data_IF_884314612844
#
_entry.id   IF_884314612844
#
_cell.length_a   1.000
_cell.length_b   1.000
_cell.length_c   1.000
_cell.angle_alpha   90.00
_cell.angle_beta   90.00
_cell.angle_gamma   90.00
#
_symmetry.space_group_name_H-M   'P 1'
#
loop_
_entity.id
_entity.type
_entity.pdbx_description
1 polymer ?
#
# COMPACT_ATOMS: atom_id res chain seq x y z
N UNK A 1 -26.25 6.41 -3.82
CA UNK A 1 -25.65 5.68 -2.74
C UNK A 1 -25.52 6.51 -1.21
N UNK A 2 -25.97 5.78 -0.43
CA UNK A 2 -26.18 6.83 0.67
C UNK A 2 -24.45 6.73 1.31
N UNK A 3 -24.47 7.53 2.08
CA UNK A 3 -23.28 7.78 2.92
C UNK A 3 -22.84 6.47 3.48
N UNK A 4 -23.41 6.11 4.51
CA UNK A 4 -23.08 4.87 5.18
C UNK A 4 -23.12 3.74 4.40
N UNK A 5 -23.64 3.15 3.39
CA UNK A 5 -23.28 2.32 2.25
C UNK A 5 -22.05 2.18 1.75
N UNK A 6 -21.54 3.72 1.60
CA UNK A 6 -20.38 3.74 1.07
C UNK A 6 -18.84 3.86 1.94
N UNK A 7 -19.39 4.00 3.34
CA UNK A 7 -18.33 3.22 4.24
C UNK A 7 -18.09 2.07 3.77
N UNK A 8 -19.66 1.33 4.37
CA UNK A 8 -19.32 0.06 4.44
C UNK A 8 -18.86 -0.62 2.98
N UNK A 9 -18.96 0.11 1.82
CA UNK A 9 -18.25 -0.28 0.67
C UNK A 9 -16.42 -0.27 0.86
N UNK A 10 -16.36 1.03 1.69
CA UNK A 10 -14.61 1.42 1.90
C UNK A 10 -14.22 0.01 2.95
N UNK A 11 -14.71 -0.02 3.87
CA UNK A 11 -14.13 -1.52 5.44
C UNK A 11 -14.24 -2.41 3.89
N UNK A 12 -15.47 -2.66 3.10
CA UNK A 12 -15.21 -4.24 2.44
C UNK A 12 -14.30 -3.99 1.75
N UNK A 13 -13.32 -3.29 1.14
CA UNK A 13 -12.40 -2.67 -0.06
C UNK A 13 -10.85 -2.67 1.01
N UNK A 14 -10.97 -2.49 1.87
CA UNK A 14 -9.96 -2.72 2.73
C UNK A 14 -9.79 -3.93 3.39
N UNK A 15 -10.72 -4.71 3.65
CA UNK A 15 -10.71 -5.94 4.24
C UNK A 15 -10.30 -6.77 3.30
N UNK A 16 -10.86 -6.63 1.55
CA UNK A 16 -10.41 -7.47 0.16
C UNK A 16 -9.21 -7.59 -0.05
N UNK A 17 -8.77 -6.09 0.57
CA UNK A 17 -7.19 -5.48 0.36
C UNK A 17 -6.34 -6.30 1.44
N UNK A 18 -6.59 -5.94 2.30
CA UNK A 18 -5.77 -6.97 3.58
C UNK A 18 -5.69 -8.66 3.04
N UNK A 19 -6.55 -9.25 2.31
CA UNK A 19 -7.36 -10.89 2.05
C UNK A 19 -5.91 -11.04 0.86
N UNK A 20 -5.89 -10.35 0.23
CA UNK A 20 -5.34 -10.17 -0.99
C UNK A 20 -3.47 -9.71 -1.03
N UNK A 21 -3.54 -8.94 0.08
CA UNK A 21 -2.07 -9.10 0.60
C UNK A 21 -1.51 -9.76 0.76
N UNK A 22 -2.32 -10.77 1.68
CA UNK A 22 -1.88 -11.43 2.88
C UNK A 22 -1.82 -13.11 2.03
N UNK A 23 -2.47 -13.21 0.79
CA UNK A 23 -2.41 -14.37 -0.01
C UNK A 23 -0.97 -14.15 -0.96
N UNK A 24 -0.72 -12.72 -1.47
CA UNK A 24 -0.23 -12.66 -2.40
C UNK A 24 1.68 -12.76 -1.49
N UNK A 25 1.61 -12.13 0.11
CA UNK A 25 2.95 -12.32 0.46
C UNK A 25 3.18 -14.23 0.59
N UNK A 26 2.13 -15.22 0.84
CA UNK A 26 1.63 -16.49 1.35
C UNK A 26 2.15 -17.46 0.23
N UNK A 27 1.59 -16.80 -0.92
CA UNK A 27 2.27 -17.25 -2.31
C UNK A 27 3.23 -17.21 -3.15
N UNK A 28 4.05 -16.03 -2.37
CA UNK A 28 5.52 -15.39 -2.43
C UNK A 28 6.79 -16.62 -1.51
N UNK A 29 5.93 -16.45 -0.18
CA UNK A 29 7.02 -16.90 0.73
C UNK A 29 7.10 -18.83 0.35
N UNK A 30 5.78 -19.30 -0.57
CA UNK A 30 5.53 -20.26 -0.52
C UNK A 30 6.51 -21.02 -1.92
N UNK A 31 6.83 -20.05 -2.93
CA UNK A 31 7.25 -20.07 -3.91
C UNK A 31 8.82 -20.02 -3.66
N UNK A 32 9.38 -18.84 -3.08
CA UNK A 32 11.00 -18.94 -2.03
C UNK A 32 11.13 -19.98 -1.26
N UNK A 33 10.39 -20.82 -0.91
CA UNK A 33 10.83 -21.97 0.10
C UNK A 33 10.65 -22.93 -0.91
N UNK A 34 10.03 -23.13 -2.09
CA UNK A 34 9.85 -24.34 -2.90
C UNK A 34 11.48 -24.59 -3.83
N UNK A 35 11.94 -23.32 -4.18
CA UNK A 35 12.99 -23.30 -4.83
C UNK A 35 14.21 -23.28 -3.66
N UNK A 36 14.38 -22.75 -2.40
CA UNK A 36 15.24 -23.13 -1.55
C UNK A 36 15.33 -24.94 -1.22
N UNK A 37 14.11 -25.43 -1.19
CA UNK A 37 14.00 -26.69 -0.61
C UNK A 37 14.70 -27.71 -2.21
N UNK A 38 14.55 -26.97 -3.14
CA UNK A 38 15.14 -27.82 -4.54
C UNK A 38 16.59 -27.79 -4.21
N UNK A 39 16.91 -26.46 -3.37
CA UNK A 39 18.81 -26.52 -3.55
C UNK A 39 18.88 -27.12 -1.51
N UNK A 40 18.24 -27.55 -1.46
CA UNK A 40 18.35 -28.42 -0.04
C UNK A 40 18.42 -26.92 1.61
N UNK A 41 18.93 -25.79 0.97
CA UNK A 41 18.95 -24.90 2.09
C UNK A 41 19.28 -23.45 1.07
N UNK A 42 18.99 -22.26 1.64
CA UNK A 42 19.23 -20.85 1.14
C UNK A 42 20.89 -20.67 1.11
N UNK A 43 21.98 -21.23 1.72
CA UNK A 43 23.01 -21.21 1.35
C UNK A 43 23.84 -21.57 0.39
N UNK A 44 23.30 -23.05 -0.51
CA UNK A 44 23.02 -23.62 -1.64
C UNK A 44 22.64 -22.52 -2.82
N UNK A 45 21.80 -21.59 -2.51
CA UNK A 45 21.28 -21.21 -3.62
C UNK A 45 22.33 -20.22 -4.60
N UNK A 46 22.09 -20.31 -6.12
CA UNK A 46 22.80 -19.49 -6.70
C UNK A 46 22.43 -17.92 -6.73
N UNK A 47 23.45 -17.14 -6.09
CA UNK A 47 23.47 -15.46 -6.33
C UNK A 47 22.36 -14.68 -6.75
N UNK A 48 22.48 -15.47 -8.31
CA UNK A 48 21.21 -14.75 -8.96
C UNK A 48 19.96 -15.26 -8.72
N UNK A 49 19.50 -15.79 -7.60
CA UNK A 49 18.15 -16.47 -6.99
C UNK A 49 17.88 -15.71 -5.61
N UNK A 50 19.14 -16.01 -4.94
CA UNK A 50 18.75 -14.95 -3.98
C UNK A 50 19.09 -13.68 -4.05
N UNK A 51 19.38 -13.09 -4.91
CA UNK A 51 19.04 -11.55 -5.58
C UNK A 51 17.56 -11.37 -5.66
N UNK A 52 17.10 -12.35 -6.65
CA UNK A 52 15.84 -12.18 -7.01
C UNK A 52 14.59 -12.13 -5.83
N UNK A 53 14.99 -13.01 -4.83
CA UNK A 53 13.94 -13.35 -3.81
C UNK A 53 14.12 -12.09 -2.72
N UNK A 54 15.10 -11.24 -2.45
CA UNK A 54 15.34 -10.12 -1.87
C UNK A 54 14.43 -9.04 -2.95
N UNK A 55 14.89 -8.98 -4.50
CA UNK A 55 14.11 -8.04 -4.96
C UNK A 55 12.67 -7.72 -5.11
N UNK A 56 12.29 -9.48 -4.64
CA UNK A 56 10.72 -9.54 -4.80
C UNK A 56 9.94 -9.52 -3.59
N UNK A 57 11.23 -9.43 -2.51
CA UNK A 57 10.11 -9.08 -0.97
C UNK A 57 10.29 -7.43 -1.04
N UNK A 58 11.35 -6.99 -1.33
CA UNK A 58 11.58 -5.07 -1.50
C UNK A 58 10.11 -4.71 -2.07
N UNK A 59 10.11 -5.47 -3.59
CA UNK A 59 9.18 -4.77 -4.07
C UNK A 59 7.62 -4.79 -3.42
N UNK A 60 7.73 -5.93 -2.74
CA UNK A 60 6.16 -6.45 -1.92
C UNK A 60 6.00 -5.36 -1.08
N UNK A 61 7.32 -5.35 -0.15
CA UNK A 61 7.19 -3.93 0.90
C UNK A 61 6.85 -2.60 0.00
N UNK A 62 7.50 -2.04 -1.12
CA UNK A 62 7.05 -1.20 -1.32
C UNK A 62 5.36 -1.51 -2.11
N UNK A 63 5.06 -2.12 -2.70
CA UNK A 63 3.68 -1.92 -3.68
C UNK A 63 2.64 -1.92 -2.11
N UNK A 64 2.46 -3.07 -1.14
CA UNK A 64 1.82 -3.70 -0.55
C UNK A 64 1.95 -3.16 1.37
N UNK A 65 3.08 -2.81 1.55
CA UNK A 65 3.13 -2.14 2.89
C UNK A 65 1.69 -1.47 3.41
N UNK A 66 1.30 -1.70 4.24
CA UNK A 66 0.79 -0.83 5.22
C UNK A 66 1.36 0.76 6.29
N UNK A 67 1.01 1.86 6.38
CA UNK A 67 -0.20 2.53 5.28
C UNK A 67 0.82 3.17 3.73
N UNK A 68 2.07 2.86 3.47
CA UNK A 68 2.74 3.32 3.03
C UNK A 68 2.67 2.77 1.74
N UNK A 69 2.05 1.66 1.47
CA UNK A 69 2.34 1.04 -0.24
C UNK A 69 1.82 1.73 -1.08
N UNK A 70 2.13 1.80 -1.97
CA UNK A 70 1.53 1.94 -3.61
C UNK A 70 0.30 1.72 -3.53
N UNK A 71 -0.35 0.61 -3.77
CA UNK A 71 -1.57 0.12 -4.03
C UNK A 71 -2.28 0.50 -2.23
N UNK A 72 -1.99 0.51 -0.91
CA UNK A 72 -2.78 1.03 -0.23
C UNK A 72 -3.08 2.42 -0.10
N UNK A 73 -2.08 3.18 -0.53
CA UNK A 73 -2.39 4.82 -0.96
C UNK A 73 -3.33 5.28 -2.26
N UNK A 74 -3.27 4.49 -3.27
CA UNK A 74 -4.17 3.93 -4.09
C UNK A 74 -5.74 3.93 -3.86
N UNK A 75 -6.10 2.60 -3.15
CA UNK A 75 -7.21 2.72 -2.34
C UNK A 75 -7.69 3.77 -1.69
N UNK A 76 -6.39 4.37 -0.84
CA UNK A 76 -7.14 5.53 -0.05
C UNK A 76 -7.77 6.93 -0.59
N UNK A 77 -6.75 6.75 -2.03
CA UNK A 77 -6.87 8.09 -2.81
C UNK A 77 -8.72 7.72 -3.49
N UNK A 78 -9.04 6.77 -4.61
CA UNK A 78 -9.93 6.37 -4.28
C UNK A 78 -11.18 6.47 -3.48
N UNK A 79 -10.86 6.01 -2.65
CA UNK A 79 -11.70 6.32 -1.43
C UNK A 79 -12.41 8.12 -1.08
N UNK A 80 -11.36 8.68 -1.04
CA UNK A 80 -11.42 10.01 -0.53
C UNK A 80 -12.00 10.97 -1.78
N UNK A 81 -11.48 10.15 -3.09
CA UNK A 81 -12.66 10.71 -4.81
C UNK A 81 -13.73 10.36 -4.48
N UNK A 82 -14.31 9.27 -3.94
CA UNK A 82 -15.83 8.98 -4.19
C UNK A 82 -16.12 9.13 -2.89
N UNK A 83 -15.84 9.54 -1.89
CA UNK A 83 -16.43 10.66 -0.41
C UNK A 83 -16.79 11.88 -1.04
N UNK A 84 -15.82 12.67 -1.51
CA UNK A 84 -16.14 14.07 -2.17
C UNK A 84 -17.09 14.02 -3.28
N UNK A 85 -17.25 13.67 -4.07
CA UNK A 85 -17.90 13.49 -5.21
C UNK A 85 -19.54 13.11 -4.54
N UNK A 86 -19.55 11.83 -3.45
CA UNK A 86 -21.03 11.74 -2.92
C UNK A 86 -21.38 13.19 -2.25
N UNK A 87 -20.40 13.71 -1.43
CA UNK A 87 -20.80 15.09 -0.86
C UNK A 87 -20.97 16.27 -1.87
N UNK A 88 -20.47 16.46 -2.80
CA UNK A 88 -20.87 17.70 -4.08
C UNK A 88 -21.72 17.59 -4.56
N UNK A 89 -22.50 16.14 -4.73
CA UNK A 89 -23.59 15.85 -5.43
C UNK A 89 -24.87 15.90 -5.05
N UNK A 90 -24.83 16.54 -3.07
CA UNK A 90 -25.79 17.13 -2.81
C UNK A 90 -25.70 18.32 -2.58
N UNK A 91 -26.44 19.06 -4.18
CA UNK A 91 -26.88 20.13 -4.05
C UNK A 91 -28.20 20.36 -3.10
N UNK A 92 -27.35 21.77 -2.73
CA UNK A 92 -27.70 22.89 -1.77
C UNK A 92 -28.80 22.86 -2.62
N UNK A 93 -30.08 22.83 -2.14
CA UNK A 93 -31.46 23.89 -2.69
C UNK A 93 -30.87 24.80 -1.69
N UNK A 94 -30.69 25.71 -2.63
CA UNK A 94 -30.43 27.46 -2.20
C UNK A 94 -29.87 27.93 -0.98
N UNK A 95 -28.85 28.50 -0.97
CA UNK A 95 -28.29 30.15 -0.50
C UNK A 95 -26.89 30.66 -0.61
N UNK A 96 -26.75 31.26 -1.26
CA UNK A 96 -25.61 32.07 -1.53
C UNK A 96 -24.58 32.03 -0.21
N UNK A 97 -23.62 31.38 -0.10
CA UNK A 97 -22.75 32.18 0.67
C UNK A 97 -21.44 31.20 0.14
N UNK A 98 -21.06 32.51 -0.31
CA UNK A 98 -18.47 32.28 -0.69
C UNK A 98 -18.53 31.26 -0.54
N UNK A 99 -18.10 30.39 -0.86
CA UNK A 99 -17.24 29.33 -0.43
C UNK A 99 -15.95 29.34 -1.36
N UNK A 100 -15.10 30.19 -0.62
CA UNK A 100 -13.20 30.57 -1.10
C UNK A 100 -13.20 29.65 -1.20
N UNK A 101 -12.38 29.40 -2.66
CA UNK A 101 -12.03 27.51 -3.03
C UNK A 101 -10.40 27.74 -2.64
N UNK A 102 -10.53 27.03 -1.44
CA UNK A 102 -8.60 26.32 -1.38
C UNK A 102 -8.48 25.20 -2.05
N UNK A 103 -8.25 25.97 -3.78
CA UNK A 103 -7.86 25.07 -5.04
C UNK A 103 -6.61 25.41 -4.95
N UNK A 104 -5.84 25.79 -4.47
CA UNK A 104 -4.33 26.57 -4.72
C UNK A 104 -3.33 25.76 -4.42
N UNK A 105 -3.30 24.63 -3.24
CA UNK A 105 -1.85 24.10 -3.25
C UNK A 105 -2.73 22.21 -3.45
N UNK A 106 -1.68 22.13 -4.80
CA UNK A 106 -1.72 20.90 -5.24
C UNK A 106 -0.54 20.78 -6.89
N UNK A 107 -1.12 21.98 -7.38
CA UNK A 107 -0.15 22.14 -8.55
C UNK A 107 1.22 22.33 -8.49
N UNK A 108 1.78 22.05 -7.68
CA UNK A 108 3.23 22.18 -7.29
C UNK A 108 3.63 20.80 -7.61
N UNK A 109 3.54 20.65 -9.00
CA UNK A 109 4.66 19.84 -9.48
C UNK A 109 6.16 20.47 -9.73
N UNK A 110 7.06 19.41 -9.50
CA UNK A 110 8.15 19.77 -10.26
C UNK A 110 9.06 20.72 -9.03
N UNK A 111 10.62 20.51 -8.82
CA UNK A 111 11.50 20.96 -8.38
C UNK A 111 12.33 21.24 -7.10
N UNK A 112 13.81 20.30 -7.44
CA UNK A 112 14.82 20.17 -6.16
C UNK A 112 14.53 18.76 -6.19
N UNK A 113 15.12 17.62 -6.08
CA UNK A 113 17.19 17.62 -6.20
C UNK A 113 17.50 18.00 -5.28
N UNK A 114 18.47 17.42 -4.57
CA UNK A 114 19.22 17.39 -3.52
C UNK A 114 18.55 17.97 -2.09
N UNK A 115 18.41 16.55 -1.30
CA UNK A 115 18.78 16.43 -0.12
C UNK A 115 19.23 14.70 -0.22
N UNK A 116 20.89 14.62 0.35
CA UNK A 116 21.28 13.21 1.00
C UNK A 116 20.12 13.27 2.63
N UNK A 117 20.68 12.13 3.26
CA UNK A 117 20.13 11.71 4.40
C UNK A 117 18.91 11.34 4.97
N UNK A 118 18.38 10.66 4.10
CA UNK A 118 16.68 10.00 4.62
C UNK A 118 17.16 8.70 4.62
N UNK A 119 18.28 7.88 4.54
CA UNK A 119 18.44 6.55 4.99
C UNK A 119 17.96 5.58 6.17
N UNK A 120 17.73 6.53 7.01
CA UNK A 120 17.96 5.93 8.24
C UNK A 120 17.21 5.86 9.24
N UNK A 121 15.48 5.67 8.38
CA UNK A 121 14.59 5.22 9.09
C UNK A 121 13.10 4.44 8.62
N UNK A 122 13.29 4.33 6.94
CA UNK A 122 12.65 3.05 6.67
C UNK A 122 13.42 1.51 6.77
N UNK A 123 14.03 1.04 7.47
CA UNK A 123 14.47 0.28 7.68
C UNK A 123 13.87 -0.77 8.67
N UNK A 124 13.44 0.54 9.54
CA UNK A 124 12.80 0.03 10.98
C UNK A 124 11.42 -0.13 11.29
N UNK A 125 11.04 0.44 10.02
CA UNK A 125 9.57 0.45 9.59
C UNK A 125 9.23 -1.25 8.77
N UNK A 126 9.83 -0.57 7.68
CA UNK A 126 9.89 -2.65 6.94
C UNK A 126 9.94 -3.32 8.03
N UNK A 127 10.79 -3.89 8.76
CA UNK A 127 10.90 -4.84 9.57
C UNK A 127 9.94 -5.04 10.64
N UNK A 128 9.08 -3.96 11.14
CA UNK A 128 7.39 -4.04 11.94
C UNK A 128 6.82 -4.95 11.18
N UNK A 129 6.57 -4.27 9.86
CA UNK A 129 5.69 -5.11 8.20
C UNK A 129 6.06 -6.73 8.37
N UNK A 130 7.12 -7.06 8.19
CA UNK A 130 7.57 -7.78 8.50
C UNK A 130 7.57 -9.03 9.43
N UNK A 131 7.46 -8.66 10.28
CA UNK A 131 7.35 -9.32 11.99
C UNK A 131 6.25 -9.32 12.20
N UNK A 132 5.18 -8.71 12.00
CA UNK A 132 3.98 -8.82 12.09
C UNK A 132 3.04 -9.83 10.82
N UNK A 133 3.83 -10.19 10.13
CA UNK A 133 3.67 -11.05 9.17
C UNK A 133 4.03 -12.34 9.13
N UNK A 134 5.08 -12.76 10.21
CA UNK A 134 5.29 -13.70 10.45
C UNK A 134 4.11 -14.67 11.18
N UNK A 135 2.85 -14.96 10.28
CA UNK A 135 1.67 -15.76 10.53
C UNK A 135 2.34 -17.54 10.75
N UNK A 136 2.66 -17.73 11.90
CA UNK A 136 3.45 -19.54 12.03
C UNK A 136 2.74 -19.99 11.25
N UNK A 137 3.54 -20.76 10.06
CA UNK A 137 2.88 -22.30 9.52
C UNK A 137 3.48 -23.06 10.10
N UNK A 138 2.10 -23.72 11.42
CA UNK A 138 1.95 -24.93 11.07
C UNK A 138 2.04 -26.20 9.97
#
# INVERSE_FOLDING_TARGET
>A
MSLDKLYEKHDQQKKSYHELRDKTWSDMKQRHLNITAAFQSRDNLPEGYVEQMDQEVDTFNHEWSIPDGVKYKTLLLKQEEEITNAAGNVQLGNDDKEIDLAVDNLASSKILREDKDQDFDLKNQFSKNRDDMDLEID
#
